data_IF_843405036779
#
_entry.id   IF_843405036779
#
_cell.length_a   1.000
_cell.length_b   1.000
_cell.length_c   1.000
_cell.angle_alpha   90.00
_cell.angle_beta   90.00
_cell.angle_gamma   90.00
#
_symmetry.space_group_name_H-M   'P 1'
#
loop_
_entity.id
_entity.type
_entity.pdbx_description
1 polymer ?
#
# COMPACT_ATOMS: atom_id res chain seq x y z
N UNK A 1 17.52 5.88 -1.05
CA UNK A 1 16.74 4.20 -0.84
C UNK A 1 15.57 4.08 -2.35
N UNK A 2 15.00 5.11 -3.03
CA UNK A 2 14.81 4.80 -4.21
C UNK A 2 15.54 4.06 -5.52
N UNK A 3 16.52 4.32 -5.80
CA UNK A 3 17.87 3.77 -6.57
C UNK A 3 17.83 2.18 -6.48
N UNK A 4 17.18 1.56 -4.89
CA UNK A 4 17.48 0.39 -4.70
C UNK A 4 16.10 -0.29 -5.33
N UNK A 5 15.39 0.28 -5.45
CA UNK A 5 13.62 -0.86 -6.24
C UNK A 5 13.84 -0.03 -7.72
N UNK A 6 14.83 0.55 -8.22
CA UNK A 6 14.45 1.31 -9.36
C UNK A 6 15.82 0.52 -10.31
N UNK A 7 17.16 -0.09 -9.36
CA UNK A 7 18.22 -0.71 -10.13
C UNK A 7 18.24 -2.69 -9.99
N UNK A 8 17.24 -2.56 -8.85
CA UNK A 8 17.82 -4.24 -8.52
C UNK A 8 16.54 -4.67 -8.58
N UNK A 9 16.77 -5.82 -9.58
CA UNK A 9 15.41 -7.01 -9.98
C UNK A 9 15.13 -8.01 -9.36
N UNK A 10 16.03 -8.19 -8.00
CA UNK A 10 16.15 -9.50 -7.14
C UNK A 10 15.16 -9.36 -6.43
N UNK A 11 14.01 -10.31 -6.49
CA UNK A 11 12.89 -10.44 -5.54
C UNK A 11 13.62 -10.55 -3.98
N UNK A 12 14.39 -11.15 -3.76
CA UNK A 12 15.19 -11.54 -1.76
C UNK A 12 15.36 -9.61 -1.45
N UNK A 13 16.20 -9.04 -2.16
CA UNK A 13 16.69 -7.82 -2.00
C UNK A 13 15.70 -6.62 -2.27
N UNK A 14 14.57 -6.65 -2.60
CA UNK A 14 13.53 -6.05 -2.43
C UNK A 14 12.43 -6.11 -1.70
N UNK A 15 12.49 -7.68 -0.97
CA UNK A 15 11.97 -8.19 0.34
C UNK A 15 12.72 -7.70 1.82
N UNK A 16 13.93 -7.79 1.51
CA UNK A 16 15.05 -6.65 2.20
C UNK A 16 15.02 -5.69 2.22
N UNK A 17 15.38 -4.75 1.23
CA UNK A 17 15.01 -3.35 1.04
C UNK A 17 13.52 -2.85 1.37
N UNK A 18 12.74 -3.33 1.55
CA UNK A 18 11.35 -2.99 2.24
C UNK A 18 11.49 -3.04 3.22
N UNK A 19 11.63 -3.84 4.17
CA UNK A 19 11.76 -4.23 5.46
C UNK A 19 12.62 -3.40 6.57
N UNK A 20 13.48 -2.92 5.55
CA UNK A 20 14.59 -2.08 6.34
C UNK A 20 13.96 -0.52 6.22
N UNK A 21 13.24 0.12 5.07
CA UNK A 21 12.32 1.11 4.64
C UNK A 21 11.09 0.97 5.72
N UNK A 22 10.46 0.04 5.99
CA UNK A 22 9.72 0.13 7.28
C UNK A 22 9.87 0.08 8.48
N UNK A 23 11.25 -0.35 8.95
CA UNK A 23 11.75 0.10 9.97
C UNK A 23 12.51 1.21 10.12
N UNK A 24 13.06 1.83 9.02
CA UNK A 24 12.92 3.49 9.05
C UNK A 24 12.15 4.45 9.53
N UNK A 25 10.67 3.89 8.74
CA UNK A 25 9.50 4.29 8.59
C UNK A 25 8.62 4.69 10.30
N UNK A 26 9.25 3.47 10.73
CA UNK A 26 8.86 3.22 12.62
C UNK A 26 9.83 3.99 13.29
N UNK A 27 11.17 4.47 13.25
CA UNK A 27 12.30 4.28 13.93
C UNK A 27 12.07 6.25 13.53
N UNK A 28 12.08 6.47 12.38
CA UNK A 28 12.51 8.20 11.70
C UNK A 28 10.78 8.97 12.64
N UNK A 29 10.03 8.67 12.77
CA UNK A 29 9.11 9.54 13.51
C UNK A 29 8.48 10.43 12.63
N UNK A 30 7.84 11.51 13.20
CA UNK A 30 7.73 12.93 12.61
C UNK A 30 8.45 13.53 11.44
N UNK A 31 10.16 13.13 11.74
CA UNK A 31 10.68 13.56 10.17
C UNK A 31 10.83 12.71 8.92
N UNK A 32 10.43 11.88 9.32
CA UNK A 32 10.61 10.91 8.09
C UNK A 32 9.52 10.66 7.50
N UNK A 33 7.85 11.79 7.87
CA UNK A 33 6.35 11.29 7.39
C UNK A 33 6.36 11.89 6.29
N UNK A 34 7.40 12.63 5.47
CA UNK A 34 7.29 13.52 4.27
C UNK A 34 7.80 12.37 3.11
N UNK A 35 8.80 11.56 3.58
CA UNK A 35 9.28 10.79 2.99
C UNK A 35 8.31 9.16 2.96
N UNK A 36 7.94 9.03 4.04
CA UNK A 36 6.72 7.69 4.13
C UNK A 36 5.47 8.44 3.10
N UNK A 37 4.87 9.63 2.70
CA UNK A 37 3.92 10.09 1.73
C UNK A 37 4.73 9.98 0.53
N UNK A 38 5.62 10.59 0.37
CA UNK A 38 6.24 10.23 -1.36
C UNK A 38 6.54 9.00 -1.60
N UNK A 39 7.23 7.58 -0.80
CA UNK A 39 6.91 6.47 -1.29
C UNK A 39 5.98 6.02 -1.17
N UNK A 40 4.78 6.57 -0.62
CA UNK A 40 3.28 5.60 -0.36
C UNK A 40 2.76 5.97 -2.30
N UNK A 41 3.03 7.91 -2.30
CA UNK A 41 2.95 8.04 -3.77
C UNK A 41 3.17 7.27 -5.16
N UNK A 42 4.41 7.39 -5.20
CA UNK A 42 5.39 6.90 -5.75
C UNK A 42 4.74 4.92 -5.89
N UNK A 43 4.65 4.14 -4.71
CA UNK A 43 3.86 2.69 -5.30
C UNK A 43 2.60 2.65 -6.00
N UNK A 44 2.00 4.02 -5.61
CA UNK A 44 0.65 3.79 -5.98
C UNK A 44 0.77 4.49 -7.13
N UNK A 45 1.07 4.66 -7.62
CA UNK A 45 2.04 5.41 -9.27
C UNK A 45 2.17 4.56 -10.27
N UNK A 46 3.24 3.32 -9.72
CA UNK A 46 3.49 1.97 -10.30
C UNK A 46 2.69 0.87 -9.75
N UNK A 47 1.42 1.02 -9.18
CA UNK A 47 0.64 0.00 -9.55
C UNK A 47 -0.75 0.77 -10.59
N UNK A 48 -1.02 1.90 -10.77
CA UNK A 48 -1.82 2.23 -11.80
C UNK A 48 -1.30 2.79 -13.01
N UNK A 49 0.25 2.77 -13.23
CA UNK A 49 0.80 2.98 -14.39
C UNK A 49 0.95 1.70 -15.19
N UNK A 50 1.92 1.80 -16.13
CA UNK A 50 2.37 0.66 -16.79
C UNK A 50 2.93 -0.83 -15.99
N UNK A 51 2.84 -1.47 -17.10
CA UNK A 51 2.72 -2.93 -16.27
C UNK A 51 3.92 -3.38 -16.38
N UNK A 52 4.63 -3.26 -15.19
CA UNK A 52 6.23 -3.83 -15.07
C UNK A 52 6.00 -4.50 -14.10
N UNK A 53 6.69 -5.78 -14.20
CA UNK A 53 6.22 -6.88 -12.55
C UNK A 53 7.26 -6.48 -11.58
N UNK A 54 8.92 -6.19 -11.40
CA UNK A 54 9.05 -5.69 -10.82
C UNK A 54 8.73 -4.60 -10.08
N UNK A 55 8.23 -3.30 -10.92
CA UNK A 55 7.49 -2.73 -10.22
C UNK A 55 6.23 -2.84 -9.54
N UNK A 56 5.44 -3.75 -9.92
CA UNK A 56 4.28 -4.19 -9.35
C UNK A 56 4.59 -4.66 -7.71
N UNK A 57 5.43 -5.57 -7.53
CA UNK A 57 6.14 -6.56 -6.43
C UNK A 57 6.68 -5.53 -5.64
N UNK A 58 7.72 -4.75 -6.15
CA UNK A 58 8.00 -3.49 -5.38
C UNK A 58 7.35 -2.75 -4.17
N UNK A 59 6.07 -2.32 -5.33
CA UNK A 59 5.22 -1.65 -4.91
C UNK A 59 4.47 -1.49 -3.72
N UNK A 60 4.12 -3.02 -3.89
CA UNK A 60 2.94 -3.96 -2.74
C UNK A 60 3.81 -4.36 -1.83
N UNK A 61 5.13 -4.58 -1.82
CA UNK A 61 5.96 -4.74 -0.52
C UNK A 61 5.88 -3.16 0.58
N UNK A 62 6.36 -2.26 -0.77
CA UNK A 62 6.81 -0.74 -0.14
C UNK A 62 4.77 -0.53 0.77
N UNK A 63 4.14 -0.46 0.06
CA UNK A 63 2.80 0.01 0.58
C UNK A 63 2.62 -1.22 1.81
N UNK A 64 2.89 -2.30 1.59
CA UNK A 64 2.76 -3.33 3.08
C UNK A 64 3.37 -2.76 3.81
N UNK A 65 4.77 -2.52 3.67
CA UNK A 65 5.88 -2.28 5.20
C UNK A 65 5.23 -0.47 5.56
N UNK A 66 4.85 0.31 5.16
CA UNK A 66 4.11 1.69 5.24
C UNK A 66 2.89 1.10 6.27
N UNK A 67 2.09 0.33 5.47
CA UNK A 67 1.17 0.32 6.28
C UNK A 67 1.51 -0.78 7.51
N UNK A 68 2.33 -1.58 7.62
CA UNK A 68 2.24 -1.80 8.82
C UNK A 68 3.25 -0.85 10.08
N UNK A 69 4.07 -0.24 9.64
CA UNK A 69 5.13 0.38 10.46
C UNK A 69 4.76 2.12 10.59
N UNK A 70 3.80 2.68 9.53
CA UNK A 70 3.67 4.15 9.75
C UNK A 70 1.93 4.27 9.36
N UNK A 71 1.52 3.73 9.81
CA UNK A 71 -0.51 3.72 9.87
C UNK A 71 -1.00 5.00 10.09
N UNK A 72 -0.40 5.82 10.69
CA UNK A 72 -0.93 6.79 10.71
C UNK A 72 -0.41 8.24 9.50
N UNK A 73 0.39 8.46 8.78
CA UNK A 73 0.51 8.28 7.55
C UNK A 73 -0.32 7.40 6.47
N UNK A 74 -0.08 6.62 6.84
CA UNK A 74 -0.79 5.81 5.52
C UNK A 74 -2.28 6.11 5.78
N UNK A 75 -2.96 6.20 6.09
CA UNK A 75 -4.40 6.48 6.67
C UNK A 75 -5.23 7.19 5.64
N UNK A 76 -4.45 8.43 5.32
CA UNK A 76 -4.69 9.38 4.28
C UNK A 76 -5.02 8.57 2.82
N UNK A 77 -3.70 7.95 2.82
CA UNK A 77 -4.08 7.23 1.27
C UNK A 77 -4.53 6.21 1.06
N UNK A 78 -5.39 5.72 2.00
CA UNK A 78 -6.27 4.34 2.23
C UNK A 78 -7.61 3.88 1.06
N UNK A 79 -7.99 5.02 0.83
CA UNK A 79 -8.75 4.94 0.03
C UNK A 79 -8.12 5.02 -1.68
N UNK A 80 -7.35 5.60 -1.80
CA UNK A 80 -6.58 5.47 -2.85
C UNK A 80 -5.28 4.32 -3.37
N UNK A 81 -4.99 3.61 -1.78
CA UNK A 81 -4.82 2.38 -2.23
C UNK A 81 -5.71 1.17 -2.14
N UNK A 82 -7.08 1.04 -2.03
CA UNK A 82 -7.76 0.24 -1.99
C UNK A 82 -8.13 0.37 -3.75
N UNK A 83 -8.07 0.94 -3.87
CA UNK A 83 -8.29 1.22 -5.61
C UNK A 83 -7.11 0.79 -6.43
N UNK A 84 -6.30 1.21 -5.99
CA UNK A 84 -4.96 0.60 -6.67
C UNK A 84 -4.97 -1.02 -6.27
N UNK A 85 -5.04 -1.52 -5.50
CA UNK A 85 -4.43 -2.60 -4.91
C UNK A 85 -5.49 -3.95 -5.57
N UNK A 86 -6.20 -3.50 -6.37
CA UNK A 86 -6.85 -4.15 -7.57
C UNK A 86 -6.75 -4.63 -8.14
N UNK A 87 -5.66 -3.81 -9.17
CA UNK A 87 -4.69 -4.01 -10.04
C UNK A 87 -3.53 -5.30 -9.58
N UNK A 88 -2.99 -5.16 -8.67
CA UNK A 88 -2.32 -6.40 -7.88
C UNK A 88 -2.69 -7.43 -7.48
N UNK A 89 -4.13 -7.79 -7.17
CA UNK A 89 -4.77 -8.61 -6.86
C UNK A 89 -5.23 -9.81 -8.37
N UNK A 90 -5.50 -9.05 -9.44
CA UNK A 90 -5.56 -9.29 -10.58
C UNK A 90 -4.07 -9.40 -11.18
N UNK A 91 -2.90 -9.57 -10.87
CA UNK A 91 -2.22 -9.73 -11.46
C UNK A 91 -1.36 -11.26 -11.81
N UNK A 92 -1.22 -12.09 -13.05
CA UNK A 92 -0.91 -13.30 -13.04
C UNK A 92 0.00 -13.56 -12.05
N UNK A 93 0.99 -13.32 -11.65
CA UNK A 93 2.08 -13.71 -11.00
C UNK A 93 1.65 -13.95 -9.76
N UNK A 94 2.04 -15.04 -9.04
CA UNK A 94 1.18 -15.69 -7.62
C UNK A 94 2.15 -14.43 -6.66
N UNK A 95 3.45 -14.56 -6.44
CA UNK A 95 4.23 -14.09 -5.86
C UNK A 95 3.56 -12.13 -5.67
N UNK A 96 3.02 -12.31 -6.73
CA UNK A 96 2.35 -10.79 -6.57
C UNK A 96 1.09 -10.43 -6.04
N UNK A 97 0.35 -11.43 -6.18
CA UNK A 97 -0.69 -11.65 -5.51
C UNK A 97 -0.74 -12.00 -3.76
N UNK A 98 0.49 -12.99 -3.87
CA UNK A 98 0.03 -13.15 -1.98
C UNK A 98 0.47 -11.53 -0.89
N UNK A 99 1.99 -10.91 -1.49
CA UNK A 99 1.96 -9.90 -1.00
C UNK A 99 0.90 -8.87 -1.17
N UNK A 100 0.31 -8.78 -2.58
CA UNK A 100 -0.54 -7.78 -2.42
C UNK A 100 -2.35 -8.21 -1.13
N UNK A 101 -2.44 -9.85 -0.64
CA UNK A 101 -3.30 -9.98 0.22
C UNK A 101 -2.45 -9.76 1.61
N UNK A 102 -1.47 -9.82 1.58
CA UNK A 102 -0.75 -9.56 2.89
C UNK A 102 -0.48 -7.67 2.69
N UNK A 103 -0.22 -6.93 2.28
CA UNK A 103 -0.49 -5.74 1.95
C UNK A 103 -2.19 -5.22 2.28
N UNK A 104 -3.15 -5.55 1.71
CA UNK A 104 -4.61 -5.32 1.73
C UNK A 104 -4.99 -5.97 3.19
N UNK A 105 -4.61 -7.20 4.12
CA UNK A 105 -4.63 -7.49 5.46
C UNK A 105 -3.80 -6.28 6.50
N UNK A 106 -2.85 -5.67 5.91
CA UNK A 106 -1.99 -4.74 6.76
C UNK A 106 -2.88 -3.79 7.25
N UNK A 107 -3.40 -3.52 5.76
CA UNK A 107 -4.59 -1.75 5.49
C UNK A 107 -5.56 -2.28 6.38
N UNK A 108 -6.17 -3.27 6.34
CA UNK A 108 -7.93 -3.75 7.28
C UNK A 108 -7.26 -3.46 8.60
N UNK A 109 -5.99 -4.05 9.05
CA UNK A 109 -5.85 -3.52 10.69
C UNK A 109 -5.78 -2.43 10.84
N UNK A 110 -4.96 -1.28 10.17
CA UNK A 110 -5.27 -0.21 10.31
C UNK A 110 -6.53 0.28 10.40
N UNK A 111 -7.51 0.32 9.36
CA UNK A 111 -8.78 0.37 9.72
C UNK A 111 -9.76 0.00 11.07
N UNK A 112 -9.13 -1.40 10.85
CA UNK A 112 -9.99 -2.11 12.14
C UNK A 112 -9.55 -1.53 13.39
N UNK A 113 -8.28 -0.83 14.19
CA UNK A 113 -7.79 -0.19 15.28
C UNK A 113 -8.39 1.58 15.31
N UNK A 114 -9.17 1.80 14.47
CA UNK A 114 -9.12 3.00 14.19
C UNK A 114 -11.36 3.72 13.76
N UNK A 115 -11.50 2.77 14.75
CA UNK A 115 -13.27 2.43 14.42
C UNK A 115 -14.00 3.44 14.44
N UNK A 116 -13.79 4.40 15.10
CA UNK A 116 -14.85 5.89 15.59
C UNK A 116 -14.65 5.99 13.75
N UNK A 117 -14.30 6.22 13.30
CA UNK A 117 -14.87 6.97 12.00
C UNK A 117 -15.68 6.33 10.45
N UNK A 118 -15.37 5.02 9.97
CA UNK A 118 -15.24 4.28 8.70
C UNK A 118 -15.91 3.60 8.81
N UNK A 119 -16.98 3.01 10.17
CA UNK A 119 -18.35 2.25 9.85
C UNK A 119 -19.04 2.50 8.16
N UNK A 120 -19.19 3.65 7.76
CA UNK A 120 -20.05 4.36 6.79
C UNK A 120 -19.16 3.94 5.58
N UNK A 121 -17.74 3.71 5.57
CA UNK A 121 -17.06 2.82 4.37
C UNK A 121 -16.95 1.14 3.73
N UNK A 122 -17.14 0.70 5.02
CA UNK A 122 -17.04 -0.42 4.89
C UNK A 122 -18.42 -1.43 4.72
N UNK A 123 -18.94 -1.04 4.53
CA UNK A 123 -20.75 -1.00 3.97
C UNK A 123 -19.93 -0.90 2.45
N UNK A 124 -19.44 0.04 1.93
CA UNK A 124 -19.03 -0.28 0.44
C UNK A 124 -18.27 -1.53 0.21
N UNK A 125 -17.48 -2.33 0.52
CA UNK A 125 -16.73 -3.23 0.13
C UNK A 125 -16.94 -4.22 0.35
N UNK A 126 -18.55 -4.54 0.67
CA UNK A 126 -18.90 -5.79 0.79
C UNK A 126 -19.93 -5.92 -0.53
N UNK A 127 -20.55 -5.07 -1.15
CA UNK A 127 -21.60 -4.77 -1.99
C UNK A 127 -20.81 -4.73 -3.69
N UNK A 128 -21.54 -5.97 -4.52
CA UNK A 128 -21.16 -6.11 -5.97
C UNK A 128 -21.38 -5.69 -7.19
N UNK A 129 -22.60 -4.34 -6.64
CA UNK A 129 -22.92 -3.85 -7.78
C UNK A 129 -23.05 -1.89 -7.68
N UNK A 130 -22.28 -1.28 -8.24
CA UNK A 130 -22.32 0.00 -8.51
C UNK A 130 -22.66 0.86 -8.28
N UNK A 131 -22.46 2.38 -7.98
CA UNK A 131 -23.30 3.22 -7.84
C UNK A 131 -24.23 3.69 -6.80
N UNK A 132 -23.87 4.96 -5.62
CA UNK A 132 -24.27 6.07 -5.34
C UNK A 132 -23.95 6.40 -3.70
N UNK A 133 -23.95 7.83 -3.25
CA UNK A 133 -23.76 8.53 -1.97
C UNK A 133 -22.42 8.53 -2.11
N UNK A 134 -21.69 9.23 -2.50
CA UNK A 134 -21.40 10.83 -2.47
C UNK A 134 -20.60 10.89 -1.34
N UNK A 135 -19.54 10.89 -1.01
CA UNK A 135 -18.41 11.50 -0.36
C UNK A 135 -19.32 12.67 0.25
N UNK A 136 -19.83 12.97 1.48
CA UNK A 136 -20.32 13.49 2.30
C UNK A 136 -19.82 13.02 3.47
N UNK A 137 -18.13 13.62 4.00
CA UNK A 137 -18.09 14.91 4.71
C UNK A 137 -16.50 15.28 4.37
#
# INVERSE_FOLDING_TARGET
MRAAFETKRDPEILVLASKVLGHLARSGGAMTADEVERQVKVALEWLRGERIEYRRFAAVLILKEMAENASTVFNVHVPEFVDAIWVALRDPTLAVREKAVEALRACLRVIEKRETRWRVQCGKFIDPRHLLLNWWF
#
